data_IF_717040042226
#
_entry.id   IF_717040042226
#
_cell.length_a   1.000
_cell.length_b   1.000
_cell.length_c   1.000
_cell.angle_alpha   90.00
_cell.angle_beta   90.00
_cell.angle_gamma   90.00
#
_symmetry.space_group_name_H-M   'P 1'
#
loop_
_entity.id
_entity.type
_entity.pdbx_description
1 polymer ?
#
# COMPACT_ATOMS: atom_id res chain seq x y z
N UNK A 1 20.81 8.87 -37.84
CA UNK A 1 19.53 8.21 -36.86
C UNK A 1 20.72 8.00 -35.61
N UNK A 2 20.30 8.38 -34.17
CA UNK A 2 21.10 7.89 -33.32
C UNK A 2 20.43 6.96 -32.50
N UNK A 3 21.08 6.11 -32.28
CA UNK A 3 20.74 5.43 -31.48
C UNK A 3 20.62 5.63 -30.01
N UNK A 4 19.10 4.78 -29.37
CA UNK A 4 18.78 5.11 -28.23
C UNK A 4 19.62 3.96 -27.38
N UNK A 5 20.52 4.65 -26.72
CA UNK A 5 21.20 4.08 -25.68
C UNK A 5 20.56 3.77 -24.68
N UNK A 6 19.35 4.05 -24.03
CA UNK A 6 18.80 4.59 -22.99
C UNK A 6 18.04 3.68 -22.63
N UNK A 7 18.42 2.04 -21.67
CA UNK A 7 17.92 1.04 -21.20
C UNK A 7 16.76 1.81 -20.36
N UNK A 8 15.49 2.06 -20.67
CA UNK A 8 14.71 2.13 -20.08
C UNK A 8 14.61 1.48 -18.75
N UNK A 9 14.24 2.48 -17.82
CA UNK A 9 14.05 2.12 -16.34
C UNK A 9 12.81 0.65 -16.53
N UNK A 10 12.25 0.66 -17.28
CA UNK A 10 11.09 -0.41 -17.68
C UNK A 10 11.76 -1.68 -17.89
N UNK A 11 12.59 -1.27 -18.70
CA UNK A 11 13.49 -2.79 -19.15
C UNK A 11 14.20 -3.63 -18.56
N UNK A 12 15.11 -2.64 -17.32
CA UNK A 12 15.77 -2.72 -16.15
C UNK A 12 14.92 -3.44 -15.10
N UNK A 13 13.64 -3.24 -15.39
CA UNK A 13 12.60 -4.12 -14.07
C UNK A 13 12.34 -5.33 -14.69
N UNK A 14 11.72 -4.96 -15.91
CA UNK A 14 11.65 -6.22 -16.83
C UNK A 14 12.86 -7.39 -16.94
N UNK A 15 13.84 -6.83 -16.62
CA UNK A 15 14.57 -7.92 -16.67
C UNK A 15 15.30 -8.15 -15.27
N UNK A 16 14.64 -7.45 -14.00
CA UNK A 16 14.88 -8.16 -12.66
C UNK A 16 13.95 -9.13 -12.72
N UNK A 17 12.78 -9.16 -13.35
CA UNK A 17 11.90 -9.61 -13.02
C UNK A 17 12.00 -11.44 -13.61
N UNK A 18 12.93 -11.23 -14.32
CA UNK A 18 12.96 -12.52 -15.33
C UNK A 18 13.95 -12.84 -14.29
N UNK A 19 15.10 -12.60 -13.57
CA UNK A 19 15.91 -13.38 -13.11
C UNK A 19 15.45 -13.65 -11.77
N UNK A 20 15.28 -14.80 -11.97
CA UNK A 20 14.86 -15.96 -10.59
C UNK A 20 15.97 -15.73 -9.25
N UNK A 21 15.91 -14.05 -8.59
CA UNK A 21 17.01 -14.05 -7.87
C UNK A 21 15.76 -13.60 -6.73
N UNK A 22 16.07 -14.54 -5.47
CA UNK A 22 15.42 -14.57 -4.32
C UNK A 22 14.85 -13.09 -3.51
N UNK A 23 14.03 -12.64 -3.81
CA UNK A 23 13.86 -11.51 -3.06
C UNK A 23 13.93 -11.16 -1.72
N UNK A 24 14.44 -10.47 -1.25
CA UNK A 24 14.90 -9.81 0.15
C UNK A 24 13.95 -8.88 0.71
N UNK A 25 12.68 -9.49 1.04
CA UNK A 25 12.19 -8.32 2.05
C UNK A 25 12.23 -7.74 3.39
N UNK A 26 12.28 -6.38 3.63
CA UNK A 26 12.14 -5.56 4.19
C UNK A 26 11.49 -5.80 5.77
N UNK A 27 10.49 -6.75 5.59
CA UNK A 27 9.47 -7.01 6.49
C UNK A 27 9.37 -8.62 6.36
N UNK A 28 9.74 -9.19 7.78
CA UNK A 28 9.63 -10.38 7.53
C UNK A 28 8.38 -11.10 9.04
N UNK A 29 7.92 -12.06 8.76
CA UNK A 29 6.90 -12.38 9.63
C UNK A 29 8.12 -12.52 11.40
N UNK A 30 7.45 -12.00 12.20
CA UNK A 30 8.20 -11.16 13.48
C UNK A 30 8.42 -12.65 14.08
N UNK A 31 9.54 -13.50 14.53
CA UNK A 31 9.38 -14.55 15.74
C UNK A 31 10.22 -14.35 16.92
N UNK A 32 9.69 -14.59 18.10
CA UNK A 32 8.58 -14.49 18.43
C UNK A 32 7.38 -13.99 18.09
N UNK A 33 6.04 -14.42 17.93
CA UNK A 33 4.74 -13.38 18.31
C UNK A 33 3.67 -13.33 18.94
N UNK A 34 3.70 -12.45 19.92
CA UNK A 34 2.65 -12.48 20.49
C UNK A 34 1.65 -11.54 19.85
N UNK A 35 0.63 -11.52 19.86
CA UNK A 35 -0.71 -10.35 19.33
C UNK A 35 -1.43 -10.21 20.65
N UNK A 36 -0.81 -10.76 21.66
CA UNK A 36 -1.52 -10.13 22.83
C UNK A 36 -1.02 -9.34 23.83
N UNK A 37 0.97 -9.30 23.54
CA UNK A 37 1.66 -8.28 23.65
C UNK A 37 1.29 -7.01 23.01
N UNK A 38 1.50 -7.19 21.81
CA UNK A 38 0.68 -5.44 20.30
C UNK A 38 -0.21 -4.96 21.17
N UNK A 39 -1.34 -6.00 21.27
CA UNK A 39 -2.51 -5.55 21.88
C UNK A 39 -2.74 -5.05 22.88
N UNK A 40 -1.99 -5.24 23.94
CA UNK A 40 -1.77 -4.26 25.25
C UNK A 40 -0.74 -3.37 25.04
N UNK A 41 0.11 -3.27 24.13
CA UNK A 41 0.92 -1.43 24.04
C UNK A 41 -0.13 -0.51 22.94
N UNK A 42 -1.04 -1.25 22.31
CA UNK A 42 -1.82 -0.54 21.49
C UNK A 42 -2.56 0.49 22.58
N UNK A 43 -3.14 -0.34 23.25
CA UNK A 43 -4.68 -0.25 24.21
C UNK A 43 -3.69 1.05 25.32
N UNK A 44 -2.24 0.81 25.40
CA UNK A 44 -2.00 2.48 26.65
C UNK A 44 -1.60 3.69 25.15
N UNK A 45 -1.23 3.30 23.93
CA UNK A 45 -1.24 4.24 23.18
C UNK A 45 -2.61 5.18 22.78
N UNK A 46 -4.01 4.22 22.87
CA UNK A 46 -5.08 4.41 22.03
C UNK A 46 -6.20 5.17 23.69
N UNK A 47 -5.45 5.62 24.55
CA UNK A 47 -6.40 5.87 26.17
C UNK A 47 -6.33 7.57 25.73
N UNK A 48 -5.86 7.89 24.91
CA UNK A 48 -6.12 9.60 25.12
C UNK A 48 -6.84 10.33 24.38
N UNK A 49 -7.82 11.35 25.19
CA UNK A 49 -8.75 12.55 25.06
C UNK A 49 -8.46 13.23 23.67
N UNK A 50 -7.01 13.34 23.68
CA UNK A 50 -6.78 13.94 22.36
C UNK A 50 -6.83 12.99 20.55
N UNK A 51 -7.03 11.72 21.18
CA UNK A 51 -6.64 10.83 19.59
C UNK A 51 -5.73 9.72 20.25
N UNK A 52 -5.10 9.02 18.79
CA UNK A 52 -4.63 7.73 18.87
C UNK A 52 -3.20 8.53 18.38
N UNK A 53 -2.34 8.18 19.15
CA UNK A 53 -1.13 8.07 19.11
C UNK A 53 -0.09 7.50 17.93
N UNK A 54 -0.73 7.81 16.32
CA UNK A 54 -0.45 7.42 15.22
C UNK A 54 1.40 6.70 15.33
N UNK A 55 2.05 7.58 15.68
CA UNK A 55 3.63 7.28 15.78
C UNK A 55 3.93 6.09 15.81
N UNK A 56 3.36 5.88 17.32
CA UNK A 56 3.29 4.48 18.37
C UNK A 56 2.68 3.51 17.76
N UNK A 57 1.58 3.79 16.94
CA UNK A 57 0.56 2.83 16.72
C UNK A 57 1.26 1.92 14.95
N UNK A 58 2.29 2.98 14.25
CA UNK A 58 3.16 2.88 13.24
C UNK A 58 4.54 1.94 14.18
N UNK A 59 4.72 2.42 14.66
CA UNK A 59 6.30 1.94 15.58
C UNK A 59 6.18 0.39 15.79
N UNK A 60 4.84 -0.03 15.96
CA UNK A 60 4.47 -1.51 16.33
C UNK A 60 4.05 -2.02 15.22
N UNK A 61 2.95 -1.73 14.57
CA UNK A 61 2.15 -2.51 13.37
C UNK A 61 3.40 -2.26 12.29
N UNK A 62 3.98 -1.37 12.21
CA UNK A 62 5.43 -1.28 11.28
C UNK A 62 6.28 -2.39 10.94
N UNK A 63 5.71 -3.21 12.17
CA UNK A 63 7.74 -4.07 12.31
C UNK A 63 6.81 -5.40 12.44
N UNK A 64 5.39 -5.29 11.61
CA UNK A 64 4.25 -6.86 11.71
C UNK A 64 4.15 -7.09 10.58
N UNK A 65 4.20 -7.97 9.51
CA UNK A 65 3.36 -8.25 8.75
C UNK A 65 2.20 -8.78 8.43
N UNK A 66 1.42 -8.06 7.15
CA UNK A 66 0.01 -8.12 7.17
C UNK A 66 -0.69 -9.23 8.19
N UNK A 67 -0.70 -10.38 7.92
CA UNK A 67 -1.53 -11.51 9.02
C UNK A 67 -1.75 -11.10 10.05
N UNK A 68 -0.07 -10.78 10.79
CA UNK A 68 0.25 -10.30 12.50
C UNK A 68 -0.55 -9.02 12.65
N UNK A 69 -0.83 -7.89 11.48
CA UNK A 69 -1.60 -6.90 12.05
C UNK A 69 -2.62 -6.90 12.12
N UNK A 70 -3.46 -8.30 11.38
CA UNK A 70 -4.91 -8.46 11.83
C UNK A 70 -5.04 -9.36 12.84
N UNK A 71 -4.49 -10.08 12.87
CA UNK A 71 -4.57 -11.40 14.62
C UNK A 71 -4.46 -10.42 16.01
N UNK A 72 -3.26 -9.31 15.71
CA UNK A 72 -3.32 -8.13 16.44
C UNK A 72 -4.53 -6.91 17.10
N UNK A 73 -5.16 -7.20 15.55
CA UNK A 73 -6.53 -6.26 15.22
C UNK A 73 -7.80 -7.24 16.01
N UNK A 74 -7.52 -8.40 16.00
CA UNK A 74 -8.89 -9.77 16.38
C UNK A 74 -8.24 -9.83 18.00
N UNK A 75 -6.79 -9.85 18.88
CA UNK A 75 -6.76 -9.89 19.74
C UNK A 75 -7.33 -9.14 20.35
N UNK A 76 -7.23 -7.51 20.01
CA UNK A 76 -7.95 -5.98 20.26
C UNK A 76 -9.12 -5.91 20.52
N UNK A 77 -10.01 -6.36 19.18
CA UNK A 77 -11.91 -7.27 19.05
C UNK A 77 -11.95 -7.63 20.45
N UNK A 78 -11.13 -8.85 20.52
CA UNK A 78 -11.31 -10.14 21.73
C UNK A 78 -11.50 -9.58 22.89
N UNK A 79 -10.60 -8.75 23.47
CA UNK A 79 -10.28 -8.19 24.73
C UNK A 79 -10.51 -6.94 25.03
N UNK A 80 -11.05 -5.55 23.91
CA UNK A 80 -11.56 -4.82 24.60
C UNK A 80 -12.97 -4.64 24.04
N UNK A 81 -13.92 -5.79 23.09
CA UNK A 81 -15.01 -5.41 22.99
C UNK A 81 -14.69 -4.73 21.62
N UNK A 82 -13.81 -3.90 20.83
CA UNK A 82 -13.95 -2.69 19.93
C UNK A 82 -13.25 -2.71 18.94
N UNK A 83 -13.41 -2.35 17.64
CA UNK A 83 -12.40 -2.34 16.62
C UNK A 83 -11.61 -1.64 16.49
N UNK A 84 -10.25 -2.11 16.68
CA UNK A 84 -9.00 -1.02 16.64
C UNK A 84 -9.06 -0.45 15.40
N UNK A 85 -9.23 -0.60 13.98
CA UNK A 85 -9.50 0.03 13.26
C UNK A 85 -10.23 1.23 13.08
N UNK A 86 -11.55 0.71 13.98
CA UNK A 86 -12.41 2.09 14.35
C UNK A 86 -11.63 3.80 14.87
N UNK A 87 -10.42 2.75 15.50
CA UNK A 87 -9.33 4.31 16.38
C UNK A 87 -8.72 4.81 15.73
N UNK A 88 -7.95 4.49 14.23
CA UNK A 88 -7.03 4.96 13.53
C UNK A 88 -7.81 5.83 12.62
N UNK A 89 -7.34 7.04 11.86
CA UNK A 89 -7.58 7.59 10.98
C UNK A 89 -7.89 7.22 9.60
N UNK A 90 -8.81 7.03 8.89
CA UNK A 90 -9.07 6.28 7.56
C UNK A 90 -7.75 6.22 6.30
N UNK A 91 -7.19 7.22 6.46
CA UNK A 91 -5.43 6.87 5.91
C UNK A 91 -4.68 5.53 6.81
N UNK A 92 -4.75 5.71 7.77
CA UNK A 92 -3.41 5.23 8.67
C UNK A 92 -4.14 3.64 8.62
N UNK A 93 -5.70 3.04 8.70
CA UNK A 93 -6.45 2.30 8.71
C UNK A 93 -5.98 1.92 7.53
N UNK A 94 -6.01 2.59 6.25
CA UNK A 94 -6.02 1.81 5.01
C UNK A 94 -4.72 1.65 4.30
N UNK A 95 -3.48 2.23 4.78
CA UNK A 95 -2.65 1.65 4.67
C UNK A 95 -2.07 0.33 5.76
N UNK A 96 -2.49 0.21 7.25
CA UNK A 96 -1.71 -0.78 7.78
C UNK A 96 -2.85 -1.74 8.03
N UNK A 97 -4.26 -1.79 7.76
CA UNK A 97 -5.28 -3.16 7.94
C UNK A 97 -6.00 -3.48 6.81
N UNK A 98 -6.01 -2.79 5.83
CA UNK A 98 -6.73 -3.15 4.56
C UNK A 98 -5.99 -3.93 3.72
N UNK A 99 -6.85 -5.00 3.34
CA UNK A 99 -5.97 -6.08 2.39
C UNK A 99 -5.03 -5.61 1.47
N UNK A 100 -3.89 -5.78 1.30
CA UNK A 100 -3.12 -5.29 0.09
C UNK A 100 -3.55 -5.45 -1.08
N UNK A 101 -4.77 -6.33 -1.62
CA UNK A 101 -5.23 -5.97 -3.11
C UNK A 101 -6.36 -5.51 -3.00
N UNK A 102 -7.21 -5.07 -2.02
CA UNK A 102 -8.08 -4.08 -1.40
C UNK A 102 -7.73 -2.71 -1.72
N UNK A 103 -6.55 -2.69 -0.69
CA UNK A 103 -5.87 -1.15 -0.70
C UNK A 103 -5.48 -0.72 -2.35
N UNK A 104 -5.03 -1.53 -3.22
CA UNK A 104 -4.73 -1.35 -4.42
C UNK A 104 -5.83 -1.35 -5.37
N UNK A 105 -6.91 -1.41 -4.85
CA UNK A 105 -8.18 -1.62 -6.30
C UNK A 105 -8.39 -0.19 -5.85
N UNK A 106 -8.54 0.73 -4.58
CA UNK A 106 -8.94 1.78 -4.20
C UNK A 106 -7.95 2.77 -4.91
N UNK A 107 -6.60 2.54 -4.58
CA UNK A 107 -5.73 3.26 -5.80
C UNK A 107 -5.93 3.50 -7.09
N UNK A 108 -6.31 2.26 -7.43
CA UNK A 108 -6.33 2.59 -9.01
C UNK A 108 -8.32 2.88 -9.67
N UNK A 109 -8.82 2.65 -8.49
CA UNK A 109 -9.96 3.83 -8.77
C UNK A 109 -10.21 4.90 -8.77
N UNK A 110 -9.12 5.68 -8.03
CA UNK A 110 -8.59 6.73 -7.88
C UNK A 110 -7.79 7.03 -9.18
N UNK A 111 -6.97 6.20 -9.46
CA UNK A 111 -5.89 6.64 -10.50
C UNK A 111 -6.63 6.48 -12.16
N UNK A 112 -8.01 5.59 -11.62
CA UNK A 112 -8.98 5.77 -13.17
C UNK A 112 -9.92 6.87 -13.53
N UNK A 113 -10.81 7.67 -12.10
CA UNK A 113 -11.43 8.15 -12.81
C UNK A 113 -11.32 10.10 -12.41
N UNK A 114 -9.89 10.30 -11.55
CA UNK A 114 -9.00 11.17 -11.30
C UNK A 114 -8.10 11.61 -12.33
N UNK A 115 -8.40 13.09 -13.17
CA UNK A 115 -7.00 13.52 -13.50
C UNK A 115 -5.76 13.60 -13.74
N UNK A 116 -4.92 12.88 -13.25
CA UNK A 116 -3.98 13.02 -13.25
C UNK A 116 -3.23 14.25 -13.80
N UNK A 117 -2.50 15.18 -13.50
CA UNK A 117 -1.66 16.40 -14.35
C UNK A 117 -0.16 15.87 -14.19
N UNK A 118 0.87 16.71 -14.71
CA UNK A 118 2.10 16.36 -14.75
C UNK A 118 2.69 17.74 -14.90
N UNK A 119 3.77 18.13 -14.43
CA UNK A 119 4.35 19.32 -14.25
C UNK A 119 5.04 18.74 -15.19
N UNK A 120 5.75 19.64 -16.37
CA UNK A 120 6.66 19.27 -17.72
C UNK A 120 7.26 20.74 -17.35
N UNK A 121 8.71 20.71 -17.61
CA UNK A 121 9.34 22.06 -17.81
C UNK A 121 10.23 21.64 -18.75
N UNK A 122 10.06 22.90 -19.82
CA UNK A 122 10.71 22.58 -21.17
C UNK A 122 11.29 24.03 -21.22
N UNK A 123 13.02 24.15 -21.94
CA UNK A 123 13.23 25.37 -22.30
C UNK A 123 13.38 26.41 -20.96
N UNK A 124 13.45 26.11 -19.79
CA UNK A 124 13.44 27.45 -18.58
C UNK A 124 11.82 27.51 -18.04
N UNK A 125 10.65 26.94 -19.02
CA UNK A 125 9.07 27.12 -18.58
C UNK A 125 8.84 26.13 -17.82
N UNK A 126 7.58 26.37 -16.89
CA UNK A 126 6.78 24.78 -16.32
C UNK A 126 5.34 25.29 -16.81
N UNK A 127 4.99 24.40 -17.46
CA UNK A 127 3.78 24.21 -17.45
C UNK A 127 3.15 22.63 -16.64
N UNK A 128 1.63 22.68 -17.14
CA UNK A 128 1.01 21.48 -16.71
C UNK A 128 -0.15 20.99 -17.65
N UNK A 129 0.80 19.55 -17.52
CA UNK A 129 -0.25 18.52 -18.97
C UNK A 129 -1.16 17.82 -18.24
N UNK A 130 -2.26 17.72 -18.59
CA UNK A 130 -3.24 16.41 -18.15
C UNK A 130 -2.68 15.16 -18.93
N UNK A 131 -2.23 14.31 -17.92
CA UNK A 131 -1.67 13.08 -18.43
C UNK A 131 -3.23 11.98 -18.73
N UNK A 132 -3.10 11.76 -20.16
CA UNK A 132 -4.26 10.89 -21.21
C UNK A 132 -3.59 9.37 -20.43
N UNK A 133 -5.16 9.15 -20.33
CA UNK A 133 -4.87 7.50 -20.02
C UNK A 133 -4.73 6.51 -20.95
N UNK A 134 -4.23 5.77 -20.77
CA UNK A 134 -3.22 4.85 -19.58
C UNK A 134 -2.01 5.29 -19.08
N UNK A 135 -1.54 6.38 -19.14
CA UNK A 135 -0.75 6.86 -19.10
C UNK A 135 -0.10 7.37 -17.59
N UNK A 136 -0.96 7.17 -17.27
CA UNK A 136 -0.98 7.69 -15.47
C UNK A 136 -0.33 7.06 -14.39
N UNK A 137 0.94 7.11 -13.75
CA UNK A 137 1.64 6.66 -13.61
C UNK A 137 1.51 5.20 -12.56
N UNK A 138 0.75 5.77 -11.81
CA UNK A 138 -0.24 4.60 -10.57
C UNK A 138 -0.64 3.43 -11.20
N UNK A 139 -1.43 3.63 -12.51
CA UNK A 139 -2.04 2.42 -13.39
C UNK A 139 -0.65 1.52 -13.94
N UNK A 140 0.16 2.17 -14.55
CA UNK A 140 1.29 1.21 -14.89
C UNK A 140 2.19 1.03 -13.60
N UNK A 141 2.37 1.35 -12.80
CA UNK A 141 2.76 1.22 -11.51
C UNK A 141 2.21 -0.17 -11.13
N UNK A 142 0.60 -0.25 -10.82
CA UNK A 142 -0.43 -1.20 -10.49
C UNK A 142 0.11 -2.41 -11.08
N UNK A 143 -0.24 -2.46 -12.61
CA UNK A 143 -0.75 -2.86 -13.68
C UNK A 143 0.84 -4.09 -14.06
N UNK A 144 2.40 -3.57 -13.75
CA UNK A 144 3.33 -3.84 -14.18
C UNK A 144 4.01 -4.43 -13.22
N UNK A 145 3.73 -4.24 -12.18
CA UNK A 145 4.05 -5.22 -10.95
C UNK A 145 3.56 -6.14 -10.09
N UNK A 146 2.57 -6.71 -10.59
CA UNK A 146 1.79 -7.59 -10.16
C UNK A 146 1.90 -9.11 -12.04
N UNK A 147 1.50 -10.17 -11.04
CA UNK A 147 1.26 -11.40 -11.46
C UNK A 147 0.01 -11.44 -12.24
N UNK A 148 -0.25 -12.04 -12.76
CA UNK A 148 -1.17 -12.32 -13.40
C UNK A 148 -2.81 -12.68 -12.39
N UNK A 149 -2.43 -13.77 -11.61
CA UNK A 149 -2.77 -13.99 -10.36
C UNK A 149 -3.58 -12.78 -9.60
N UNK A 150 -2.68 -12.50 -9.07
CA UNK A 150 -2.69 -11.34 -8.27
C UNK A 150 -3.47 -9.90 -8.98
N UNK A 151 -3.65 -9.93 -9.86
CA UNK A 151 -4.48 -8.93 -10.89
C UNK A 151 -5.72 -9.65 -11.42
N UNK A 152 -6.25 -10.74 -10.93
CA UNK A 152 -7.19 -11.70 -10.99
C UNK A 152 -7.86 -10.95 -9.79
N UNK A 153 -7.08 -10.75 -8.54
CA UNK A 153 -8.07 -11.14 -6.98
C UNK A 153 -8.24 -9.51 -7.37
N UNK A 154 -7.19 -8.47 -7.66
CA UNK A 154 -7.27 -7.17 -7.56
C UNK A 154 -8.70 -6.99 -8.28
N UNK A 155 -8.85 -7.50 -9.80
CA UNK A 155 -9.94 -7.28 -10.14
C UNK A 155 -11.31 -7.48 -9.26
N UNK A 156 -11.18 -8.97 -8.68
CA UNK A 156 -12.19 -8.75 -7.81
C UNK A 156 -12.77 -8.13 -7.04
N UNK A 157 -11.68 -7.65 -6.15
CA UNK A 157 -11.76 -6.54 -5.15
C UNK A 157 -12.07 -5.06 -5.60
N UNK A 158 -11.55 -4.72 -6.63
CA UNK A 158 -12.33 -3.72 -7.52
C UNK A 158 -13.72 -3.85 -7.69
N UNK A 159 -14.17 -4.84 -8.74
CA UNK A 159 -15.73 -4.68 -8.78
C UNK A 159 -16.45 -4.96 -7.55
N UNK A 160 -16.08 -5.40 -6.27
CA UNK A 160 -17.12 -5.78 -4.95
C UNK A 160 -17.15 -4.48 -4.48
N UNK A 161 -15.76 -3.94 -4.64
CA UNK A 161 -16.15 -2.77 -3.27
C UNK A 161 -15.73 -1.17 -3.78
N UNK A 162 -15.08 -1.28 -4.97
CA UNK A 162 -15.17 0.43 -5.62
C UNK A 162 -16.60 0.50 -6.48
N UNK A 163 -16.55 -0.50 -6.97
CA UNK A 163 -18.16 -0.34 -8.34
C UNK A 163 -19.29 -0.56 -8.12
#
# INVERSE_FOLDING_TARGET
MPALSGSCLMCSYMLSLQRNEALSPTLLPAVPFDPDEDCQMLKSFSKGIFGTDEKAVIGIMGKRTWKQRLDVCEAYQNRYGKSFKKKLSSSLARVLIMRPQLYLAFDLYEALHHTETRSVSTGGSTYSETVPWPLSRNIIEIICSRSPEELKDLKIQYENECK
#
